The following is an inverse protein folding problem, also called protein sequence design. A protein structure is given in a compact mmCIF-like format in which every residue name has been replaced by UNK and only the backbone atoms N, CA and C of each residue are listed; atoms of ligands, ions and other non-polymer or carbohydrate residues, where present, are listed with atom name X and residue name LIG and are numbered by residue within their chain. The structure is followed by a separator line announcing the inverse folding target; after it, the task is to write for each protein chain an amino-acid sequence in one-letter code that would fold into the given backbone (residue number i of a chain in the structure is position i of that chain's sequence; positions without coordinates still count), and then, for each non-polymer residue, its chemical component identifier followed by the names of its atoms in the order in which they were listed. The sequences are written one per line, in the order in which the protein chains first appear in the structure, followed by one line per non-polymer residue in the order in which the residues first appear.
data_IF_773998887533
#
_entry.id   IF_773998887533
#
_cell.length_a   1.000
_cell.length_b   1.000
_cell.length_c   1.000
_cell.angle_alpha   90.00
_cell.angle_beta   90.00
_cell.angle_gamma   90.00
#
_symmetry.space_group_name_H-M   'P 1'
#
loop_
_entity.id
_entity.type
_entity.pdbx_description
1 polymer ?
#
# COMPACT_ATOMS: atom_id res chain seq x y z
N UNK A 1 -3.09 15.77 7.38
CA UNK A 1 -2.61 14.97 8.37
C UNK A 1 -1.44 15.24 9.96
N UNK A 2 -2.02 14.45 10.90
CA UNK A 2 -0.74 14.64 12.22
C UNK A 2 -0.20 13.84 12.52
N UNK A 3 1.25 14.19 12.35
CA UNK A 3 1.88 13.51 13.41
C UNK A 3 1.89 12.47 14.79
N UNK A 4 2.77 11.15 14.69
CA UNK A 4 2.07 10.21 15.77
C UNK A 4 3.02 8.97 15.74
N UNK A 5 3.76 9.34 17.35
CA UNK A 5 4.71 8.00 17.62
C UNK A 5 4.26 7.67 19.17
N UNK A 6 3.63 6.32 18.84
CA UNK A 6 3.93 4.92 19.57
C UNK A 6 5.15 4.82 20.28
N UNK A 7 5.14 3.82 21.19
CA UNK A 7 5.87 2.90 21.46
C UNK A 7 6.42 1.55 20.13
N UNK A 8 5.07 0.87 19.53
CA UNK A 8 5.67 0.30 18.28
C UNK A 8 5.40 0.72 16.90
N UNK A 9 5.05 1.49 16.89
CA UNK A 9 4.84 2.60 15.59
C UNK A 9 5.12 4.09 15.33
N UNK A 10 5.20 4.68 14.52
CA UNK A 10 5.00 5.97 14.11
C UNK A 10 4.40 6.55 12.87
N UNK A 11 4.08 7.37 12.41
CA UNK A 11 3.54 7.95 11.43
C UNK A 11 4.09 9.70 11.18
N UNK A 12 4.60 9.87 10.29
CA UNK A 12 5.02 11.48 10.27
C UNK A 12 5.42 11.87 8.72
N UNK A 13 5.04 13.26 8.51
CA UNK A 13 5.56 13.65 7.14
C UNK A 13 6.45 14.50 7.40
N UNK A 14 7.18 14.20 6.28
CA UNK A 14 9.18 14.82 6.57
C UNK A 14 9.29 14.70 5.62
N UNK A 15 10.09 15.71 4.75
CA UNK A 15 11.02 16.11 3.46
C UNK A 15 10.10 15.84 2.69
N UNK A 16 8.69 16.16 1.92
CA UNK A 16 7.52 15.81 1.01
C UNK A 16 7.48 14.25 1.15
N UNK A 17 7.91 13.23 1.91
CA UNK A 17 7.31 11.98 2.25
C UNK A 17 6.58 11.88 3.09
N UNK A 18 5.75 10.68 3.08
CA UNK A 18 4.75 10.00 4.10
C UNK A 18 5.53 8.87 5.04
N UNK A 19 5.61 9.11 6.18
CA UNK A 19 6.27 7.74 6.83
C UNK A 19 5.81 6.91 7.57
N UNK A 20 5.37 5.72 7.77
CA UNK A 20 4.95 4.70 8.07
C UNK A 20 6.03 3.77 8.24
N UNK A 21 6.25 3.81 10.20
CA UNK A 21 7.25 2.88 10.61
C UNK A 21 6.77 1.92 11.47
N UNK A 22 7.16 0.69 11.55
CA UNK A 22 6.44 -0.08 12.38
C UNK A 22 7.86 -0.78 13.17
N UNK A 23 8.04 -1.22 14.29
CA UNK A 23 9.41 -1.04 15.51
C UNK A 23 9.09 -2.48 15.60
N UNK A 24 7.98 -2.93 15.62
CA UNK A 24 7.72 -4.39 16.16
C UNK A 24 7.54 -5.65 14.95
N UNK A 25 8.45 -6.76 14.59
CA UNK A 25 8.02 -7.48 13.86
C UNK A 25 6.93 -8.38 13.69
N UNK A 26 5.92 -8.60 12.90
CA UNK A 26 4.88 -9.27 12.52
C UNK A 26 3.14 -8.45 12.63
N UNK A 27 3.53 -7.21 12.90
CA UNK A 27 2.26 -6.04 13.33
C UNK A 27 2.45 -5.30 11.99
N UNK A 28 0.97 -5.33 11.22
CA UNK A 28 0.94 -4.92 10.15
C UNK A 28 -0.13 -3.35 10.47
N UNK A 29 0.41 -2.39 9.71
CA UNK A 29 -0.60 -0.73 10.43
C UNK A 29 -1.06 -0.52 9.32
N UNK A 30 -2.40 0.19 9.70
CA UNK A 30 -2.71 0.94 8.19
C UNK A 30 -2.27 2.21 8.87
N UNK A 31 -2.29 2.97 8.05
CA UNK A 31 -2.29 4.50 8.15
C UNK A 31 -3.45 5.49 7.82
N UNK A 32 -4.84 5.63 8.05
CA UNK A 32 -5.34 6.28 7.58
C UNK A 32 -5.50 7.36 7.49
N UNK A 33 -5.81 8.39 6.03
CA UNK A 33 -6.58 9.70 6.21
C UNK A 33 -7.98 9.96 6.36
N UNK A 34 -8.64 11.17 6.80
CA UNK A 34 -10.33 11.51 7.17
C UNK A 34 -10.95 12.17 5.48
N UNK A 35 -10.41 11.29 3.99
CA UNK A 35 -10.64 11.46 2.79
C UNK A 35 -11.44 10.09 2.43
N UNK A 36 -12.81 10.76 2.30
CA UNK A 36 -13.95 9.94 2.09
C UNK A 36 -13.94 9.88 -0.07
N UNK A 37 -13.57 9.10 -0.52
CA UNK A 37 -14.34 9.18 -1.70
C UNK A 37 -14.15 7.95 -2.64
N UNK A 38 -15.36 7.57 -3.49
CA UNK A 38 -16.40 6.51 -3.88
C UNK A 38 -15.23 6.51 -5.17
N UNK A 39 -15.26 7.04 -6.36
CA UNK A 39 -14.71 6.76 -7.75
C UNK A 39 -13.31 7.93 -7.17
N UNK A 40 -12.37 7.18 -7.73
CA UNK A 40 -10.68 7.82 -8.04
C UNK A 40 -9.81 7.43 -8.70
N UNK A 41 -9.04 7.91 -8.82
CA UNK A 41 -7.63 7.26 -9.57
C UNK A 41 -6.28 7.50 -8.57
N UNK A 42 -6.15 6.80 -7.85
CA UNK A 42 -4.64 6.91 -7.65
C UNK A 42 -3.25 6.49 -7.71
N UNK A 43 -1.95 7.21 -7.24
CA UNK A 43 -1.01 6.82 -8.22
C UNK A 43 0.38 7.20 -6.43
N UNK A 44 0.69 6.07 -5.73
CA UNK A 44 1.45 6.47 -4.93
C UNK A 44 2.84 5.42 -5.17
N UNK A 45 4.12 6.46 -5.23
CA UNK A 45 5.53 5.45 -4.80
C UNK A 45 5.62 5.01 -3.35
N UNK A 46 6.10 3.97 -3.49
CA UNK A 46 6.56 3.23 -2.10
C UNK A 46 8.26 2.90 -2.11
N UNK A 47 8.77 3.35 -1.24
CA UNK A 47 10.27 3.55 -0.62
C UNK A 47 10.39 2.49 0.55
N UNK A 48 10.68 1.22 0.31
CA UNK A 48 11.04 0.39 1.74
C UNK A 48 12.14 1.18 2.43
N UNK A 49 12.56 1.18 3.41
CA UNK A 49 13.38 1.51 4.22
C UNK A 49 14.42 0.25 4.21
N UNK A 50 13.90 -0.77 4.56
CA UNK A 50 14.31 -2.10 4.91
C UNK A 50 14.03 -3.35 4.18
N UNK A 51 14.98 -4.01 3.57
CA UNK A 51 15.00 -5.39 2.82
C UNK A 51 14.23 -6.40 3.48
N UNK A 52 13.36 -6.81 3.34
CA UNK A 52 12.77 -8.09 3.62
C UNK A 52 11.70 -9.14 2.74
N UNK A 53 11.60 -10.15 2.33
CA UNK A 53 11.03 -10.82 1.10
C UNK A 53 9.36 -11.19 1.67
N UNK A 54 9.03 -10.98 3.10
CA UNK A 54 7.59 -10.82 3.88
C UNK A 54 7.17 -9.71 3.97
N UNK A 55 8.12 -8.16 3.65
CA UNK A 55 7.33 -6.98 3.64
C UNK A 55 6.48 -6.51 3.03
N UNK A 56 5.70 -5.98 3.44
CA UNK A 56 4.34 -5.23 2.85
C UNK A 56 4.17 -4.40 2.90
N UNK A 57 3.67 -3.63 1.87
CA UNK A 57 3.29 -2.19 1.58
C UNK A 57 2.51 -1.33 0.55
N UNK A 58 1.40 -0.70 0.67
CA UNK A 58 0.32 0.07 0.06
C UNK A 58 -0.37 0.59 0.24
N UNK A 59 -1.71 -0.10 -0.73
CA UNK A 59 -2.68 1.29 -0.56
C UNK A 59 -4.08 0.37 0.59
N UNK A 60 -4.57 1.20 1.29
CA UNK A 60 -5.89 1.13 1.99
C UNK A 60 -6.65 1.66 1.27
N UNK A 61 -8.06 1.53 0.84
CA UNK A 61 -8.99 2.57 0.21
C UNK A 61 -10.07 2.01 0.59
N UNK A 62 -11.48 3.08 0.71
CA UNK A 62 -12.66 2.67 0.92
C UNK A 62 -12.74 2.56 2.05
N UNK A 63 -11.83 2.55 3.03
CA UNK A 63 -11.82 2.63 4.23
C UNK A 63 -13.07 2.95 4.99
N UNK A 64 -13.92 2.35 5.76
CA UNK A 64 -15.18 2.88 6.66
C UNK A 64 -14.56 2.39 8.23
N UNK A 65 -13.76 1.07 7.85
CA UNK A 65 -13.42 1.00 9.83
C UNK A 65 -12.53 -0.52 9.12
N UNK A 66 -12.23 -0.90 10.33
CA UNK A 66 -11.23 -2.34 10.24
C UNK A 66 -11.25 -3.59 9.71
N UNK A 67 -12.89 -3.79 9.59
CA UNK A 67 -13.14 -4.73 8.78
C UNK A 67 -14.11 -4.36 8.03
N UNK A 68 -14.13 -2.82 7.32
CA UNK A 68 -14.46 -2.65 6.21
C UNK A 68 -14.06 -2.14 5.62
N UNK A 69 -12.84 -2.56 4.81
CA UNK A 69 -11.90 -1.58 3.85
C UNK A 69 -11.40 -2.84 2.37
N UNK A 70 -10.79 -1.75 1.39
CA UNK A 70 -9.67 -2.37 0.61
C UNK A 70 -8.10 -2.70 1.20
N UNK A 71 -7.10 -3.18 0.71
CA UNK A 71 -6.14 -3.36 0.52
C UNK A 71 -5.62 -4.36 -0.43
N UNK A 72 -4.66 -2.92 -1.08
CA UNK A 72 -3.50 -3.11 -2.07
C UNK A 72 -2.49 -2.87 -2.31
N UNK A 73 -1.47 -4.66 -1.69
CA UNK A 73 0.19 -4.38 -1.22
C UNK A 73 0.72 -4.88 -2.37
N UNK A 74 1.81 -4.86 -2.24
CA UNK A 74 3.09 -5.35 -3.03
C UNK A 74 3.96 -5.47 -1.88
N UNK A 75 4.77 -6.72 -2.39
CA UNK A 75 5.79 -7.38 -1.03
C UNK A 75 7.20 -7.55 -2.31
N UNK A 76 8.10 -7.56 -1.37
CA UNK A 76 9.54 -7.10 -2.09
C UNK A 76 9.99 -8.22 -2.80
N UNK A 77 9.47 -9.04 -2.58
CA UNK A 77 9.93 -9.96 -3.46
C UNK A 77 9.18 -10.26 -5.37
N UNK A 78 8.35 -9.46 -5.11
CA UNK A 78 7.73 -9.27 -6.55
C UNK A 78 6.01 -9.37 -7.04
N UNK A 79 5.68 -9.75 -5.53
CA UNK A 79 4.27 -10.06 -5.87
C UNK A 79 3.80 -9.03 -5.19
N UNK A 80 2.09 -8.92 -5.61
CA UNK A 80 0.90 -8.00 -5.17
C UNK A 80 -0.31 -8.82 -4.63
N UNK A 81 -1.06 -8.26 -3.68
CA UNK A 81 -2.20 -8.92 -3.56
C UNK A 81 -3.50 -7.87 -3.36
N UNK A 82 -4.57 -8.24 -4.55
CA UNK A 82 -5.91 -7.24 -3.38
C UNK A 82 -6.87 -8.14 -2.75
N UNK A 83 -7.34 -7.72 -2.03
CA UNK A 83 -8.11 -7.69 -0.20
C UNK A 83 -9.16 -6.77 -0.03
N UNK A 84 -9.82 -7.58 -0.08
CA UNK A 84 -11.30 -6.73 0.39
C UNK A 84 -11.98 -7.53 1.85
N UNK A 85 -11.69 -6.56 2.99
CA UNK A 85 -12.03 -6.91 4.32
C UNK A 85 -13.92 -6.62 4.29
N UNK A 86 -14.27 -7.13 4.96
CA UNK A 86 -16.00 -7.01 5.39
C UNK A 86 -16.58 -7.71 6.08
N UNK A 87 -17.15 -7.47 7.52
CA UNK A 87 -17.58 -8.54 8.58
C UNK A 87 -18.61 -9.64 7.84
N UNK A 88 -17.77 -10.78 8.44
CA UNK A 88 -17.91 -12.23 7.77
C UNK A 88 -18.10 -11.97 6.09
N UNK A 89 -17.54 -11.53 5.34
CA UNK A 89 -17.44 -11.99 4.07
C UNK A 89 -16.03 -11.09 3.50
N UNK A 90 -15.06 -11.27 4.47
CA UNK A 90 -13.53 -10.83 3.74
C UNK A 90 -13.87 -12.03 2.79
N UNK A 91 -12.42 -11.27 1.55
CA UNK A 91 -12.57 -11.91 0.06
C UNK A 91 -11.16 -11.35 -0.15
N UNK A 92 -10.16 -12.25 -0.76
CA UNK A 92 -9.30 -12.90 -1.47
C UNK A 92 -9.84 -12.29 -3.25
N UNK A 93 -9.58 -10.96 -3.26
CA UNK A 93 -10.18 -10.16 -4.69
C UNK A 93 -8.83 -10.77 -5.91
N UNK A 94 -7.47 -10.67 -5.47
CA UNK A 94 -6.42 -11.06 -6.42
C UNK A 94 -5.68 -12.09 -5.08
N UNK A 95 -5.46 -13.71 -5.14
CA UNK A 95 -4.27 -13.86 -4.85
C UNK A 95 -2.95 -13.67 -4.73
N UNK A 96 -2.16 -14.02 -4.12
CA UNK A 96 -0.83 -13.19 -4.32
C UNK A 96 -0.01 -14.15 -5.62
N UNK A 97 0.26 -12.32 -6.51
CA UNK A 97 0.38 -12.73 -7.96
C UNK A 97 1.78 -11.81 -8.37
N UNK A 98 2.29 -12.61 -8.93
CA UNK A 98 3.94 -12.46 -9.13
C UNK A 98 3.47 -11.04 -10.35
N UNK A 99 4.23 -10.30 -10.44
CA UNK A 99 4.48 -9.45 -11.41
C UNK A 99 5.84 -8.58 -12.21
N UNK A 100 6.50 -8.72 -12.79
CA UNK A 100 7.72 -7.93 -13.35
C UNK A 100 8.16 -6.75 -13.37
N UNK A 101 6.70 -5.77 -12.94
CA UNK A 101 6.89 -4.67 -12.51
C UNK A 101 6.84 -4.22 -11.21
N UNK A 102 7.33 -4.79 -10.84
CA UNK A 102 7.33 -4.88 -9.06
C UNK A 102 8.54 -5.24 -9.15
N UNK A 103 9.74 -4.07 -8.81
CA UNK A 103 11.39 -4.51 -7.89
C UNK A 103 11.27 -5.07 -7.01
N UNK A 104 12.26 -5.95 -7.11
CA UNK A 104 12.63 -6.90 -5.86
C UNK A 104 13.51 -6.09 -4.56
N UNK A 105 13.52 -6.19 -3.43
CA UNK A 105 14.19 -5.64 -2.55
C UNK A 105 13.50 -4.45 -2.09
N UNK A 106 14.95 -3.20 -1.11
CA UNK A 106 14.57 -2.17 -0.98
C UNK A 106 14.49 -0.81 -1.85
N UNK A 107 13.76 -1.12 -2.71
CA UNK A 107 13.42 -0.27 -4.10
C UNK A 107 12.23 1.01 -4.09
N UNK A 108 12.27 1.39 -4.75
CA UNK A 108 10.74 2.64 -5.45
C UNK A 108 10.59 1.53 -5.74
N UNK A 109 8.69 1.49 -5.96
CA UNK A 109 7.67 1.27 -6.59
C UNK A 109 7.08 1.53 -6.75
N UNK A 110 6.23 1.83 -8.14
CA UNK A 110 4.44 2.94 -7.97
C UNK A 110 4.00 2.31 -8.29
N UNK A 111 3.01 2.08 -7.52
CA UNK A 111 1.22 1.73 -7.32
C UNK A 111 0.10 2.60 -8.38
N UNK A 112 -0.44 1.63 -9.17
CA UNK A 112 -1.79 3.15 -9.58
C UNK A 112 -2.90 1.95 -9.13
N UNK A 113 -4.37 2.54 -9.01
CA UNK A 113 -5.43 2.04 -8.54
C UNK A 113 -6.17 3.01 -9.27
N UNK A 114 -7.69 2.40 -10.00
CA UNK A 114 -9.01 3.17 -10.24
C UNK A 114 -9.74 2.49 -9.46
N UNK A 115 -10.51 2.94 -8.74
CA UNK A 115 -11.70 2.67 -8.40
C UNK A 115 -12.67 3.33 -9.09
N UNK A 116 -13.70 2.38 -9.23
CA UNK A 116 -15.02 3.03 -10.25
C UNK A 116 -16.21 2.38 -9.93
N UNK A 117 -17.08 2.71 -9.07
CA UNK A 117 -18.23 1.73 -8.82
C UNK A 117 -17.91 0.47 -8.31
N UNK A 118 -18.50 -0.85 -8.77
CA UNK A 118 -18.10 -2.04 -7.99
C UNK A 118 -16.66 -2.22 -9.06
N UNK A 119 -16.09 -1.80 -9.60
CA UNK A 119 -15.04 -1.88 -10.17
C UNK A 119 -14.04 -1.81 -9.48
N UNK A 120 -12.80 -2.56 -9.54
CA UNK A 120 -11.26 -1.69 -9.39
C UNK A 120 -10.11 -2.12 -9.82
N UNK A 121 -9.63 -1.77 -10.64
CA UNK A 121 -8.38 -2.07 -11.32
C UNK A 121 -7.27 -1.71 -10.75
N UNK A 122 -6.22 -2.24 -10.57
CA UNK A 122 -5.31 -1.90 -9.59
C UNK A 122 -3.88 -2.13 -10.39
N UNK A 123 -3.15 -1.76 -10.74
CA UNK A 123 -2.05 -1.79 -12.04
C UNK A 123 -0.57 -1.56 -11.10
N UNK A 124 0.69 -2.62 -11.18
CA UNK A 124 1.88 -1.56 -10.64
C UNK A 124 2.53 -1.38 -12.26
N UNK A 125 3.15 0.05 -12.22
CA UNK A 125 3.11 0.79 -13.14
C UNK A 125 5.29 0.20 -12.63
N UNK A 126 5.70 0.27 -14.07
CA UNK A 126 7.25 0.91 -14.31
C UNK A 126 7.32 1.74 -13.97
N UNK A 127 8.47 2.20 -12.71
CA UNK A 127 9.18 3.70 -12.64
C UNK A 127 9.75 4.32 -13.92
N UNK A 128 9.41 4.56 -14.84
CA UNK A 128 10.32 5.36 -16.38
C UNK A 128 11.76 5.18 -15.38
N UNK A 129 12.59 4.82 -15.83
CA UNK A 129 14.11 5.46 -15.59
C UNK A 129 14.13 6.84 -15.31
N UNK A 130 14.23 7.43 -14.52
CA UNK A 130 14.28 8.76 -14.55
C UNK A 130 15.02 9.13 -15.71
N UNK A 131 15.52 10.13 -16.27
CA UNK A 131 15.69 10.58 -17.50
C UNK A 131 17.76 10.90 -16.67
N UNK A 132 18.44 9.86 -17.16
CA UNK A 132 19.53 10.04 -16.89
C UNK A 132 20.31 11.41 -16.66
N UNK A 133 21.08 11.54 -15.74
CA UNK A 133 22.04 12.75 -15.64
C UNK A 133 23.75 12.16 -16.42
#
# INVERSE_FOLDING_TARGET
MRNERLDDRERYYADGQYHVVVHEPANSWMAVDSGSFADFAAEVEISPQLAGADHVAGLVFRYQNETNHYQFVIRQDGFYGLSRFQTDQDATLVSWRSSEFIERGAVTNTLGLIANGSATIAVCERTPPGPGR
#
